data_IF_345523867653
#
_entry.id   IF_345523867653
#
_cell.length_a   1.000
_cell.length_b   1.000
_cell.length_c   1.000
_cell.angle_alpha   90.00
_cell.angle_beta   90.00
_cell.angle_gamma   90.00
#
_symmetry.space_group_name_H-M   'P 1'
#
loop_
_entity.id
_entity.type
_entity.pdbx_description
1 polymer ?
#
# COMPACT_ATOMS: atom_id res chain seq x y z
N UNK A 1 30.78 -18.25 22.69
CA UNK A 1 31.00 -16.95 22.06
C UNK A 1 30.01 -16.88 21.21
N UNK A 2 29.02 -16.46 21.13
CA UNK A 2 28.12 -15.97 19.65
C UNK A 2 28.67 -14.56 19.27
N UNK A 3 29.02 -14.46 18.12
CA UNK A 3 29.19 -13.23 17.82
C UNK A 3 27.73 -12.50 18.14
N UNK A 4 27.72 -11.55 18.78
CA UNK A 4 26.13 -10.45 18.58
C UNK A 4 26.86 -10.01 17.39
N UNK A 5 26.26 -10.30 16.28
CA UNK A 5 26.05 -8.94 14.91
C UNK A 5 25.51 -8.06 15.56
N UNK A 6 25.96 -6.77 16.02
CA UNK A 6 25.25 -5.19 16.02
C UNK A 6 24.36 -5.44 14.96
N UNK A 7 23.17 -5.58 14.79
CA UNK A 7 21.88 -5.15 14.09
C UNK A 7 21.85 -3.62 13.48
N UNK A 8 22.98 -3.55 12.58
CA UNK A 8 22.94 -2.07 12.34
C UNK A 8 21.82 -1.83 11.50
N UNK A 9 21.53 -0.33 11.78
CA UNK A 9 20.05 -0.22 11.13
C UNK A 9 20.38 0.34 10.02
N UNK A 10 20.16 -0.43 8.48
CA UNK A 10 20.07 0.17 8.00
C UNK A 10 19.30 1.48 7.41
N UNK A 11 20.19 2.19 6.73
CA UNK A 11 19.65 3.79 6.06
C UNK A 11 18.79 3.26 4.88
N UNK A 12 17.66 3.31 4.55
CA UNK A 12 17.10 3.51 3.31
C UNK A 12 16.68 4.47 2.93
N UNK A 13 16.83 5.73 3.14
CA UNK A 13 16.25 6.69 2.67
C UNK A 13 17.32 7.31 0.97
N UNK A 14 15.64 7.17 0.24
CA UNK A 14 15.51 7.05 -1.40
C UNK A 14 16.32 8.55 -1.67
N UNK A 15 16.71 9.01 -3.13
CA UNK A 15 16.78 10.01 -3.38
C UNK A 15 14.89 10.55 -4.10
N UNK A 16 14.61 11.48 -3.77
CA UNK A 16 13.56 12.40 -4.62
C UNK A 16 13.76 12.72 -5.37
N UNK A 17 14.77 12.91 -6.17
CA UNK A 17 15.17 12.79 -7.41
C UNK A 17 14.60 11.87 -8.59
N UNK A 18 14.92 10.83 -7.91
CA UNK A 18 14.64 9.09 -8.44
C UNK A 18 13.21 9.07 -9.16
N UNK A 19 13.26 9.36 -10.51
CA UNK A 19 12.15 9.21 -10.72
C UNK A 19 10.96 8.21 -10.35
N UNK A 20 11.56 6.64 -10.02
CA UNK A 20 10.57 5.55 -9.45
C UNK A 20 10.38 5.81 -8.25
N UNK A 21 11.03 6.54 -7.16
CA UNK A 21 10.48 7.10 -6.30
C UNK A 21 9.43 8.03 -5.98
N UNK A 22 9.53 8.93 -6.93
CA UNK A 22 8.27 9.80 -7.31
C UNK A 22 7.16 9.00 -7.56
N UNK A 23 7.03 8.58 -8.52
CA UNK A 23 5.89 7.73 -9.51
C UNK A 23 5.11 6.68 -8.08
N UNK A 24 6.12 6.17 -7.04
CA UNK A 24 5.82 5.85 -5.87
C UNK A 24 5.51 6.41 -4.81
N UNK A 25 5.67 7.53 -4.57
CA UNK A 25 5.17 8.45 -3.91
C UNK A 25 4.03 8.53 -4.18
N UNK A 26 3.58 8.70 -5.30
CA UNK A 26 2.37 9.10 -6.46
C UNK A 26 1.49 8.35 -5.72
N UNK A 27 2.10 6.65 -6.17
CA UNK A 27 1.19 5.48 -6.01
C UNK A 27 1.09 5.49 -4.27
N UNK A 28 1.46 6.00 -3.25
CA UNK A 28 1.07 5.67 -2.08
C UNK A 28 0.09 7.28 -1.15
N UNK A 29 0.46 8.17 -2.12
CA UNK A 29 -0.58 9.33 -1.76
C UNK A 29 -1.93 8.71 -2.59
N UNK A 30 -2.05 8.14 -3.81
CA UNK A 30 -3.79 8.07 -4.21
C UNK A 30 -4.05 7.08 -3.34
N UNK A 31 -3.28 5.60 -2.70
CA UNK A 31 -4.13 5.21 -1.27
C UNK A 31 -4.12 5.69 -0.44
N UNK A 32 -3.98 6.84 0.30
CA UNK A 32 -4.36 7.44 1.89
C UNK A 32 -5.28 8.36 1.21
N UNK A 33 -5.59 8.68 -0.26
CA UNK A 33 -6.45 9.99 -0.43
C UNK A 33 -8.09 8.95 -1.01
N UNK A 34 -7.72 7.96 -1.45
CA UNK A 34 -8.68 6.78 -1.44
C UNK A 34 -9.47 6.31 -0.66
N UNK A 35 -8.49 5.73 0.67
CA UNK A 35 -8.90 5.28 2.39
C UNK A 35 -9.64 6.61 2.80
N UNK A 36 -8.91 8.07 2.60
CA UNK A 36 -10.04 8.86 3.05
C UNK A 36 -11.10 9.25 2.55
N UNK A 37 -11.46 9.50 1.48
CA UNK A 37 -12.14 9.33 0.73
C UNK A 37 -13.39 8.39 1.12
N UNK A 38 -13.07 6.83 0.79
CA UNK A 38 -14.02 5.54 1.90
C UNK A 38 -14.26 6.14 3.25
N UNK A 39 -13.47 7.05 3.71
CA UNK A 39 -14.06 7.20 5.13
C UNK A 39 -15.21 8.31 5.28
N UNK A 40 -14.80 9.33 4.11
CA UNK A 40 -15.79 10.49 4.55
C UNK A 40 -17.02 9.84 3.17
N UNK A 41 -17.65 8.82 2.95
CA UNK A 41 -18.50 8.56 1.94
C UNK A 41 -19.38 8.82 2.43
N UNK A 42 -19.94 8.51 4.20
CA UNK A 42 -21.31 9.17 4.46
C UNK A 42 -21.87 10.44 4.37
N UNK A 43 -20.78 11.39 4.41
CA UNK A 43 -20.84 12.39 3.87
C UNK A 43 -20.85 13.01 2.62
N UNK A 44 -20.70 12.55 1.96
CA UNK A 44 -21.07 12.75 0.28
C UNK A 44 -21.98 12.58 -0.50
N UNK A 45 -22.72 12.97 -1.01
CA UNK A 45 -24.10 13.31 -2.05
C UNK A 45 -24.26 11.48 -2.44
N UNK A 46 -25.60 11.59 -2.44
CA UNK A 46 -26.01 10.24 -2.83
C UNK A 46 -25.42 9.58 -4.37
N UNK A 47 -25.46 10.73 -5.39
CA UNK A 47 -24.97 10.56 -6.37
C UNK A 47 -23.50 10.54 -6.33
N UNK A 48 -22.91 10.95 -5.73
CA UNK A 48 -21.51 10.79 -5.86
C UNK A 48 -20.86 9.01 -5.43
N UNK A 49 -21.92 8.75 -4.28
CA UNK A 49 -21.78 7.30 -3.78
C UNK A 49 -22.46 6.52 -4.78
N UNK A 50 -23.48 6.40 -5.55
CA UNK A 50 -23.46 5.88 -7.00
C UNK A 50 -22.75 5.59 -7.78
N UNK A 51 -22.32 6.99 -7.72
CA UNK A 51 -20.94 6.95 -9.39
C UNK A 51 -19.83 6.24 -9.02
N UNK A 52 -19.14 5.91 -7.48
CA UNK A 52 -18.25 5.51 -6.52
C UNK A 52 -18.86 3.87 -6.32
N UNK A 53 -19.92 3.36 -6.10
CA UNK A 53 -20.23 1.99 -6.33
C UNK A 53 -20.35 1.66 -7.70
N UNK A 54 -20.82 2.36 -9.24
CA UNK A 54 -20.64 1.55 -10.22
C UNK A 54 -19.25 2.05 -10.72
N UNK A 55 -18.51 2.50 -10.46
CA UNK A 55 -16.81 2.42 -10.81
C UNK A 55 -16.14 1.40 -9.77
N UNK A 56 -16.60 1.01 -9.12
CA UNK A 56 -16.05 -0.27 -8.22
C UNK A 56 -14.80 0.24 -7.06
N UNK A 57 -15.10 1.84 -6.82
CA UNK A 57 -14.48 2.34 -6.07
C UNK A 57 -14.72 2.01 -4.46
N UNK A 58 -15.87 1.83 -4.54
CA UNK A 58 -16.72 1.71 -3.00
C UNK A 58 -17.88 0.59 -3.28
N UNK A 59 -17.59 -0.16 -2.30
CA UNK A 59 -18.63 -1.39 -1.73
C UNK A 59 -19.41 -1.23 -0.58
N UNK A 60 -20.60 -0.40 -0.38
CA UNK A 60 -20.80 -0.17 0.61
C UNK A 60 -21.35 -1.58 1.63
N UNK A 61 -20.61 -1.33 2.84
CA UNK A 61 -20.35 -2.40 3.31
C UNK A 61 -21.81 -2.70 3.99
N UNK A 62 -22.61 -4.01 3.28
CA UNK A 62 -24.20 -4.69 3.56
C UNK A 62 -24.10 -5.24 5.15
N UNK A 63 -23.17 -5.21 5.69
CA UNK A 63 -23.51 -6.19 7.06
C UNK A 63 -23.32 -5.13 7.97
N UNK A 64 -22.42 -3.67 8.05
CA UNK A 64 -22.44 -3.14 9.29
C UNK A 64 -23.43 -1.81 8.79
N UNK A 65 -25.00 -1.10 8.86
CA UNK A 65 -25.26 -0.30 9.02
C UNK A 65 -24.78 1.10 9.75
N UNK A 66 -23.60 1.18 10.29
CA UNK A 66 -22.86 1.90 10.95
C UNK A 66 -21.91 1.95 11.45
N UNK A 67 -20.91 1.07 11.04
CA UNK A 67 -19.22 1.29 10.57
C UNK A 67 -18.53 2.10 9.82
N UNK A 68 -17.85 3.44 9.97
CA UNK A 68 -17.51 3.92 9.24
C UNK A 68 -16.57 2.95 8.13
N UNK A 69 -15.93 3.02 6.79
CA UNK A 69 -14.84 2.63 6.30
C UNK A 69 -14.28 2.27 6.56
N UNK A 70 -13.45 1.67 7.33
CA UNK A 70 -11.77 1.35 7.81
C UNK A 70 -10.98 1.72 6.67
N UNK A 71 -9.57 1.67 6.72
CA UNK A 71 -8.75 1.58 5.80
C UNK A 71 -8.47 0.38 4.39
N UNK A 72 -8.39 0.49 3.35
CA UNK A 72 -8.18 -0.46 2.72
C UNK A 72 -6.85 -1.33 3.40
N UNK A 73 -6.85 -2.64 3.21
CA UNK A 73 -6.05 -3.87 3.37
C UNK A 73 -4.83 -3.42 2.79
N UNK A 74 -3.21 -2.80 3.17
CA UNK A 74 -2.20 -2.17 2.50
C UNK A 74 -1.82 -3.27 1.51
N UNK A 75 -1.68 -4.67 1.80
CA UNK A 75 -1.09 -5.92 1.18
C UNK A 75 -2.44 -5.86 0.20
N UNK A 76 -3.35 -6.21 0.46
CA UNK A 76 -4.30 -6.62 -0.39
C UNK A 76 -4.24 -5.53 -1.56
N UNK A 77 -4.20 -4.58 -1.28
CA UNK A 77 -4.74 -3.12 -2.19
C UNK A 77 -3.01 -3.50 -3.08
N UNK A 78 -1.84 -3.40 -2.49
CA UNK A 78 -0.86 -3.39 -3.20
C UNK A 78 -0.53 -4.70 -4.38
N UNK A 79 -1.00 -6.03 -3.94
CA UNK A 79 -1.28 -6.90 -4.93
C UNK A 79 -2.05 -6.87 -6.11
N UNK A 80 -3.49 -6.05 -6.35
CA UNK A 80 -4.17 -5.71 -6.84
C UNK A 80 -4.03 -4.80 -8.06
N UNK A 81 -3.37 -3.81 -7.04
CA UNK A 81 -2.79 -2.54 -7.87
C UNK A 81 -1.64 -2.52 -8.74
N UNK A 82 -0.58 -3.49 -7.78
CA UNK A 82 0.78 -3.65 -8.77
C UNK A 82 1.02 -5.03 -9.03
N UNK A 83 0.19 -5.95 -9.37
CA UNK A 83 0.22 -7.14 -10.05
C UNK A 83 1.55 -7.55 -10.30
N UNK A 84 2.31 -8.93 -10.12
CA UNK A 84 3.06 -9.63 -10.11
C UNK A 84 4.48 -8.97 -9.43
N UNK A 85 4.21 -7.61 -9.10
CA UNK A 85 5.32 -6.78 -8.50
C UNK A 85 5.41 -7.22 -7.04
N UNK A 86 4.27 -6.92 -6.13
CA UNK A 86 3.97 -6.67 -4.66
C UNK A 86 3.19 -8.34 -4.28
N UNK A 87 3.86 -9.64 -4.23
CA UNK A 87 3.60 -10.85 -3.80
C UNK A 87 3.92 -10.67 -2.29
N UNK A 88 2.48 -11.06 -1.72
CA UNK A 88 2.63 -11.84 -0.55
C UNK A 88 2.97 -13.19 -0.31
N UNK A 89 4.48 -13.07 -0.17
CA UNK A 89 4.96 -14.71 -0.19
C UNK A 89 4.83 -14.51 1.52
N UNK A 90 4.50 -16.30 2.17
CA UNK A 90 4.64 -16.98 2.93
C UNK A 90 6.21 -16.87 3.68
N UNK A 91 7.08 -17.19 2.73
CA UNK A 91 8.64 -17.73 2.73
C UNK A 91 9.39 -16.27 2.59
N UNK A 92 8.96 -15.07 3.49
CA UNK A 92 9.75 -13.66 3.53
C UNK A 92 10.90 -13.97 3.89
N UNK A 93 11.36 -12.94 3.43
CA UNK A 93 13.20 -12.55 3.68
C UNK A 93 12.98 -12.60 5.17
N UNK A 94 14.48 -12.75 6.01
CA UNK A 94 15.11 -12.04 7.02
C UNK A 94 14.46 -10.87 7.59
N UNK A 95 14.12 -10.27 8.92
CA UNK A 95 13.40 -9.25 8.74
C UNK A 95 15.05 -8.54 9.46
N UNK A 96 14.91 -7.17 9.33
CA UNK A 96 16.40 -6.06 9.28
C UNK A 96 15.60 -5.11 9.55
N UNK A 97 16.16 -4.38 10.77
CA UNK A 97 15.94 -2.68 10.88
C UNK A 97 16.43 -1.92 9.78
N UNK A 98 15.14 -1.25 9.66
CA UNK A 98 15.29 0.18 8.64
C UNK A 98 14.72 1.15 9.12
N UNK A 99 15.88 2.20 8.17
CA UNK A 99 15.16 3.65 9.11
C UNK A 99 15.21 3.75 7.37
N UNK A 100 13.47 3.96 7.14
CA UNK A 100 12.33 4.12 6.30
C UNK A 100 11.88 5.25 5.76
N UNK A 101 11.29 5.72 5.59
CA UNK A 101 10.68 7.69 4.67
C UNK A 101 8.44 7.10 4.74
N UNK A 102 8.09 7.07 5.66
CA UNK A 102 6.52 6.91 5.71
C UNK A 102 6.18 7.50 4.38
N UNK A 103 6.40 8.37 3.55
CA UNK A 103 5.92 8.48 1.92
C UNK A 103 5.93 7.58 1.33
N UNK A 104 7.07 6.52 1.21
CA UNK A 104 6.74 5.36 0.27
C UNK A 104 5.85 4.44 1.31
N UNK A 105 5.66 4.36 2.19
CA UNK A 105 4.77 2.99 3.14
C UNK A 105 3.15 3.26 2.60
N UNK A 106 2.93 1.96 2.05
CA UNK A 106 1.49 1.69 1.38
C UNK A 106 0.55 1.35 3.09
N UNK A 107 0.14 2.28 3.33
CA UNK A 107 -0.36 1.80 5.04
C UNK A 107 -2.01 2.35 4.95
N UNK A 108 -2.58 2.11 6.07
CA UNK A 108 -3.95 2.00 6.62
C UNK A 108 -4.42 2.67 7.73
N UNK A 109 -4.97 3.58 7.61
CA UNK A 109 -5.76 4.04 9.47
C UNK A 109 -7.00 3.18 9.94
N UNK A 110 -6.95 2.67 11.17
CA UNK A 110 -8.03 2.42 11.17
C UNK A 110 -8.44 2.69 12.80
N UNK A 111 -7.68 2.97 13.72
CA UNK A 111 -8.01 3.45 14.67
C UNK A 111 -7.33 5.34 15.25
N UNK A 112 -8.15 5.98 16.00
CA UNK A 112 -7.62 7.29 15.86
C UNK A 112 -7.12 7.26 17.42
N UNK A 113 -5.75 7.89 17.27
CA UNK A 113 -4.69 7.97 18.65
C UNK A 113 -5.49 8.74 19.65
N UNK A 114 -6.40 9.53 19.75
CA UNK A 114 -6.69 10.10 21.05
C UNK A 114 -7.87 9.64 21.88
N UNK A 115 -7.81 8.01 21.25
CA UNK A 115 -8.94 7.36 22.24
C UNK A 115 -8.34 6.60 23.79
N UNK A 116 -8.01 6.86 24.73
CA UNK A 116 -7.90 5.84 26.02
C UNK A 116 -8.24 4.92 25.88
N UNK A 117 -7.43 3.71 26.18
CA UNK A 117 -8.33 2.35 26.40
C UNK A 117 -9.53 2.02 27.24
N UNK A 118 -9.56 3.12 28.26
CA UNK A 118 -11.19 3.55 28.78
C UNK A 118 -12.72 4.20 28.15
N UNK A 119 -11.96 4.26 26.70
CA UNK A 119 -13.11 5.37 26.17
C UNK A 119 -12.45 7.23 25.96
N UNK A 120 -12.00 7.20 27.47
CA UNK A 120 -11.36 8.80 27.02
C UNK A 120 -10.48 9.63 26.28
N UNK A 121 -10.47 10.50 26.48
CA UNK A 121 -9.28 11.38 25.41
C UNK A 121 -8.34 11.56 26.27
N UNK A 122 -6.94 10.86 25.73
CA UNK A 122 -5.39 10.91 26.87
C UNK A 122 -4.99 11.34 25.59
N UNK A 123 -4.06 12.83 26.43
CA UNK A 123 -3.12 13.67 25.98
C UNK A 123 -1.88 12.78 25.36
N UNK A 124 -2.17 12.09 24.39
CA UNK A 124 -0.84 11.27 23.70
C UNK A 124 -0.37 12.72 22.94
N UNK A 125 0.78 12.74 23.18
CA UNK A 125 1.85 13.64 22.87
C UNK A 125 2.44 12.65 20.85
N UNK A 126 2.09 13.30 19.49
CA UNK A 126 2.58 12.84 18.83
C UNK A 126 4.48 12.47 18.83
N UNK A 127 4.90 13.10 19.15
CA UNK A 127 6.18 12.96 19.19
C UNK A 127 6.50 11.96 20.61
N UNK A 128 6.14 11.54 21.70
CA UNK A 128 6.31 10.52 22.63
C UNK A 128 5.90 8.93 21.98
N UNK A 129 4.85 9.57 21.23
CA UNK A 129 4.15 7.87 20.23
C UNK A 129 5.63 7.45 19.02
N UNK A 130 6.08 8.66 18.48
CA UNK A 130 7.35 8.38 17.44
C UNK A 130 8.43 8.36 18.11
N UNK A 131 8.93 8.74 18.94
CA UNK A 131 9.98 8.35 19.61
C UNK A 131 10.11 6.80 20.62
N UNK A 132 8.78 6.60 21.09
CA UNK A 132 8.85 5.68 21.89
C UNK A 132 8.45 4.40 21.14
N UNK A 133 8.19 4.65 19.71
CA UNK A 133 7.62 3.69 18.38
C UNK A 133 9.14 3.05 18.02
N UNK A 134 9.94 4.14 17.87
CA UNK A 134 11.70 4.16 16.89
C UNK A 134 12.48 3.74 17.90
N UNK A 135 12.41 4.00 19.53
CA UNK A 135 12.89 3.40 20.39
C UNK A 135 13.11 1.64 21.15
N UNK A 136 11.52 1.05 20.34
CA UNK A 136 11.33 -0.22 20.18
C UNK A 136 11.85 -1.04 19.50
N UNK A 137 11.89 -0.34 18.50
CA UNK A 137 12.45 -1.14 17.10
C UNK A 137 14.08 -1.00 16.99
N UNK A 138 14.64 -0.01 17.86
CA UNK A 138 16.07 0.61 18.06
C UNK A 138 16.94 -0.71 18.79
N UNK A 139 15.60 -0.97 20.20
CA UNK A 139 16.16 -1.92 21.09
C UNK A 139 15.74 -3.02 21.21
N UNK A 140 14.59 -3.71 20.35
CA UNK A 140 13.93 -4.86 20.44
C UNK A 140 14.88 -5.85 19.54
N UNK A 141 15.22 -6.96 19.79
CA UNK A 141 15.67 -8.13 18.77
C UNK A 141 14.49 -9.29 18.18
N UNK A 142 13.17 -8.54 18.26
CA UNK A 142 12.06 -9.21 18.08
C UNK A 142 11.60 -8.72 16.91
N UNK A 143 11.18 -8.84 15.59
CA UNK A 143 9.53 -8.24 14.93
C UNK A 143 8.54 -8.48 15.19
N UNK A 144 7.99 -7.98 16.36
CA UNK A 144 6.73 -8.03 17.06
C UNK A 144 6.19 -7.03 16.94
N UNK A 145 6.54 -5.76 16.39
CA UNK A 145 5.70 -4.82 15.68
C UNK A 145 6.57 -3.54 14.86
N UNK A 146 5.40 -3.35 13.83
CA UNK A 146 6.04 -2.27 13.38
C UNK A 146 7.09 -3.09 12.05
N UNK A 147 6.04 -3.83 11.52
CA UNK A 147 6.69 -4.85 10.25
C UNK A 147 6.50 -4.08 8.99
N UNK A 148 6.96 -4.28 7.97
CA UNK A 148 6.69 -3.89 6.55
C UNK A 148 7.30 -5.19 5.60
N UNK A 149 6.92 -5.49 4.64
CA UNK A 149 7.56 -5.78 3.62
C UNK A 149 7.94 -5.14 2.52
N UNK A 150 9.08 -5.60 1.29
CA UNK A 150 9.43 -4.87 0.82
C UNK A 150 9.61 -5.48 -0.70
N UNK A 151 9.37 -5.02 -1.84
CA UNK A 151 9.55 -5.74 -3.24
C UNK A 151 10.66 -5.25 -3.62
N UNK A 152 11.57 -5.85 -4.09
CA UNK A 152 13.22 -5.98 -4.51
C UNK A 152 12.86 -5.18 -4.89
N UNK A 153 12.23 -5.36 -5.93
CA UNK A 153 12.51 -3.84 -7.43
C UNK A 153 12.00 -2.43 -7.01
N UNK A 154 11.00 -2.03 -6.33
CA UNK A 154 10.67 -0.82 -5.55
C UNK A 154 10.80 -0.41 -4.53
N UNK A 155 11.50 0.63 -4.58
CA UNK A 155 11.00 1.92 -3.00
C UNK A 155 9.85 1.94 -2.47
N UNK A 156 9.32 0.47 -2.55
CA UNK A 156 7.85 0.90 -2.19
C UNK A 156 7.71 -0.24 -0.72
N UNK A 157 7.29 -0.05 0.34
CA UNK A 157 7.12 -0.93 1.59
C UNK A 157 5.63 -1.01 1.79
N UNK A 158 5.31 -2.41 2.08
CA UNK A 158 4.04 -2.06 2.32
C UNK A 158 3.64 -2.55 4.10
N UNK A 159 2.97 -1.80 4.08
CA UNK A 159 2.69 -2.10 5.83
C UNK A 159 1.63 -3.31 6.65
N UNK A 160 2.31 -4.36 6.89
CA UNK A 160 1.89 -5.67 7.64
C UNK A 160 1.23 -5.16 9.03
N UNK A 161 2.08 -4.61 10.07
CA UNK A 161 1.83 -4.10 11.11
C UNK A 161 2.38 -2.43 11.17
N UNK A 162 1.63 -2.15 12.60
CA UNK A 162 2.16 -0.53 13.06
C UNK A 162 1.50 0.27 12.05
N UNK A 163 0.31 -0.09 11.44
CA UNK A 163 -0.40 0.83 10.42
C UNK A 163 -1.02 2.30 10.49
N UNK A 164 -1.09 2.49 11.93
CA UNK A 164 -1.73 3.38 12.85
C UNK A 164 -0.65 4.85 12.72
N UNK A 165 0.37 4.18 13.12
CA UNK A 165 1.69 4.92 13.17
C UNK A 165 2.30 5.68 12.26
N UNK A 166 1.85 5.10 10.89
CA UNK A 166 2.54 5.85 10.27
C UNK A 166 1.98 6.65 9.48
N UNK A 167 0.28 7.07 9.97
CA UNK A 167 0.07 8.67 9.56
C UNK A 167 0.46 9.22 10.60
N UNK A 168 0.74 9.63 11.79
CA UNK A 168 1.97 10.39 12.27
C UNK A 168 2.84 10.47 12.18
N UNK A 169 3.86 9.50 11.27
CA UNK A 169 5.41 10.07 10.93
C UNK A 169 5.05 10.25 9.60
N UNK A 170 3.84 10.42 8.48
CA UNK A 170 3.68 11.05 7.63
C UNK A 170 3.03 12.45 7.82
N UNK A 171 2.32 12.86 8.47
CA UNK A 171 1.64 13.94 8.92
C UNK A 171 2.72 14.83 9.42
N UNK A 172 3.94 14.62 10.28
CA UNK A 172 5.22 15.22 11.14
C UNK A 172 6.33 14.93 10.57
N UNK A 173 5.94 14.40 9.02
CA UNK A 173 6.96 14.09 7.51
C UNK A 173 8.74 13.83 8.45
N UNK A 174 8.80 12.77 9.27
CA UNK A 174 9.26 12.09 10.10
C UNK A 174 10.26 10.66 9.21
N UNK A 175 11.53 10.68 9.56
CA UNK A 175 11.59 9.37 9.30
C UNK A 175 11.21 8.13 10.32
N UNK A 176 11.25 6.73 9.87
CA UNK A 176 10.88 5.91 10.95
C UNK A 176 11.39 4.80 10.91
N UNK A 177 11.65 3.91 12.01
CA UNK A 177 12.63 2.92 11.79
C UNK A 177 11.60 1.75 11.90
N UNK A 178 11.98 0.61 11.41
CA UNK A 178 10.85 -0.57 10.54
C UNK A 178 11.82 -1.83 10.56
N UNK A 179 10.89 -2.59 10.77
CA UNK A 179 11.31 -4.50 10.67
C UNK A 179 11.08 -4.36 9.20
N UNK A 180 11.99 -4.97 8.03
CA UNK A 180 11.76 -4.76 6.93
C UNK A 180 12.11 -6.23 6.31
N UNK A 181 11.48 -7.06 5.49
CA UNK A 181 12.30 -8.13 4.82
C UNK A 181 11.87 -7.74 3.30
N UNK A 182 12.71 -8.01 2.75
CA UNK A 182 12.40 -8.10 0.88
C UNK A 182 11.56 -9.25 0.90
N UNK A 183 10.87 -8.92 -0.41
CA UNK A 183 10.38 -10.05 -0.99
C UNK A 183 10.70 -9.99 -2.50
N UNK A 184 10.95 -11.35 -2.72
CA UNK A 184 11.27 -11.22 -4.74
C UNK A 184 9.75 -10.59 -4.97
N UNK A 185 10.41 -10.06 -6.24
CA UNK A 185 9.06 -9.56 -7.79
C UNK A 185 9.56 -10.67 -8.76
N UNK A 186 8.45 -10.52 -9.58
CA UNK A 186 8.59 -11.17 -10.98
C UNK A 186 9.77 -9.66 -11.69
N UNK A 187 10.61 -10.71 -12.57
CA UNK A 187 11.40 -9.96 -12.75
C UNK A 187 10.84 -9.00 -14.02
N UNK A 188 11.42 -8.12 -14.26
CA UNK A 188 10.74 -6.55 -14.91
C UNK A 188 10.57 -7.25 -16.28
N UNK A 189 12.04 -7.67 -16.81
CA UNK A 189 12.03 -8.66 -18.31
C UNK A 189 10.99 -9.64 -18.57
N UNK A 190 10.48 -9.76 -17.68
CA UNK A 190 9.65 -11.25 -17.94
C UNK A 190 7.86 -10.42 -17.73
N UNK A 191 7.61 -9.49 -17.74
CA UNK A 191 6.24 -8.78 -17.51
C UNK A 191 6.38 -7.83 -18.76
N UNK A 192 4.78 -7.58 -19.31
CA UNK A 192 4.58 -6.92 -20.57
C UNK A 192 3.07 -6.20 -20.17
N UNK A 193 3.46 -5.16 -20.61
CA UNK A 193 1.93 -3.70 -20.35
C UNK A 193 1.06 -4.43 -21.36
N UNK A 194 0.17 -4.54 -21.86
CA UNK A 194 -1.17 -4.59 -22.98
C UNK A 194 -2.21 -3.48 -22.67
N UNK A 195 -2.49 -3.18 -23.52
CA UNK A 195 -3.36 -1.90 -23.97
C UNK A 195 -4.56 -3.06 -24.26
N UNK A 196 -6.21 -2.69 -23.78
CA UNK A 196 -7.06 -3.57 -24.04
C UNK A 196 -8.43 -2.51 -24.80
N UNK A 197 -8.60 -2.85 -25.94
CA UNK A 197 -9.32 -2.41 -26.85
C UNK A 197 -10.86 -2.50 -26.43
N UNK A 198 -12.02 -1.89 -27.00
CA UNK A 198 -11.50 -0.93 -27.18
C UNK A 198 -11.48 0.33 -26.40
N UNK A 199 -12.17 -0.20 -24.84
CA UNK A 199 -11.80 0.82 -23.80
C UNK A 199 -10.72 1.01 -23.26
N UNK A 200 -9.90 0.84 -24.09
CA UNK A 200 -8.30 1.89 -23.28
C UNK A 200 -8.20 1.34 -21.85
N UNK A 201 -8.29 0.13 -21.18
CA UNK A 201 -7.99 -0.33 -20.28
C UNK A 201 -6.59 -1.43 -19.97
N UNK A 202 -5.74 -1.16 -18.98
CA UNK A 202 -4.48 -1.92 -19.00
C UNK A 202 -4.66 -2.79 -18.06
N UNK A 203 -3.01 -3.62 -18.66
CA UNK A 203 -3.05 -5.42 -17.93
C UNK A 203 -1.11 -5.26 -17.76
N UNK A 204 -1.11 -6.06 -17.05
CA UNK A 204 0.22 -6.37 -17.41
C UNK A 204 0.54 -8.19 -17.58
N UNK A 205 1.15 -8.44 -17.90
CA UNK A 205 0.76 -10.17 -18.27
C UNK A 205 2.35 -10.70 -17.84
N UNK A 206 2.40 -11.84 -17.48
CA UNK A 206 3.74 -12.85 -16.97
C UNK A 206 2.75 -13.85 -16.89
N UNK A 207 3.71 -14.68 -17.59
CA UNK A 207 3.78 -16.42 -17.94
C UNK A 207 2.22 -16.60 -18.20
N UNK A 208 1.31 -16.30 -19.32
CA UNK A 208 0.13 -16.18 -19.47
C UNK A 208 -0.89 -15.39 -19.00
N UNK A 209 -0.36 -15.39 -17.66
CA UNK A 209 -1.65 -14.71 -16.82
C UNK A 209 -1.86 -13.02 -17.35
N UNK A 210 -2.53 -12.82 -16.99
CA UNK A 210 -3.47 -11.33 -17.60
C UNK A 210 -3.81 -10.63 -16.16
N UNK A 211 -3.53 -9.31 -15.42
CA UNK A 211 -3.89 -8.97 -14.70
C UNK A 211 -4.31 -7.61 -14.83
N UNK A 212 -5.99 -7.06 -14.62
CA UNK A 212 -6.26 -6.08 -15.68
C UNK A 212 -5.60 -4.83 -14.39
N UNK A 213 -4.68 -3.52 -14.75
CA UNK A 213 -4.48 -2.56 -13.42
C UNK A 213 -6.10 -1.70 -13.38
N UNK A 214 -6.25 -1.78 -11.74
CA UNK A 214 -7.30 -1.12 -11.54
C UNK A 214 -7.34 0.58 -11.37
N UNK A 215 -6.18 1.12 -11.22
CA UNK A 215 -5.80 2.52 -11.56
C UNK A 215 -4.45 2.97 -11.82
N UNK A 216 -4.62 2.53 -13.68
CA UNK A 216 -3.77 2.93 -14.42
C UNK A 216 -3.04 4.25 -14.47
N UNK A 217 -3.86 5.16 -13.87
CA UNK A 217 -3.16 6.17 -13.77
C UNK A 217 -2.14 6.75 -13.09
N UNK A 218 -1.98 5.42 -11.69
CA UNK A 218 -1.08 5.55 -10.94
C UNK A 218 -0.11 4.21 -10.63
N UNK A 219 -0.95 3.10 -11.59
CA UNK A 219 0.35 1.89 -11.48
C UNK A 219 0.80 1.78 -12.27
N UNK A 220 0.55 2.13 -13.99
CA UNK A 220 1.00 2.50 -15.23
C UNK A 220 2.48 3.51 -15.68
N UNK A 221 2.76 4.17 -14.32
CA UNK A 221 3.61 4.73 -14.49
C UNK A 221 5.16 4.53 -13.53
N UNK A 222 4.65 3.10 -12.48
CA UNK A 222 5.83 2.70 -12.11
C UNK A 222 6.21 1.37 -12.70
N UNK A 223 5.27 0.82 -13.43
CA UNK A 223 5.59 -0.17 -14.33
C UNK A 223 6.87 0.24 -15.64
N UNK A 224 6.15 1.47 -16.16
CA UNK A 224 6.95 2.36 -16.90
C UNK A 224 8.31 3.08 -16.78
N UNK A 225 8.26 3.20 -15.25
CA UNK A 225 9.51 3.63 -15.14
C UNK A 225 10.63 2.74 -14.30
N UNK A 226 9.68 1.42 -14.59
CA UNK A 226 10.76 -0.23 -14.51
C UNK A 226 11.05 -0.68 -15.93
N UNK A 227 10.74 -0.06 -16.80
CA UNK A 227 11.37 -0.74 -18.11
C UNK A 227 10.48 -1.68 -18.18
N UNK A 228 9.49 -1.90 -18.15
CA UNK A 228 8.22 -3.28 -18.51
C UNK A 228 8.04 -2.50 -20.32
N UNK A 229 7.92 -3.60 -20.95
CA UNK A 229 7.74 -3.54 -22.52
C UNK A 229 6.63 -3.32 -23.00
N UNK A 230 5.85 -2.44 -23.18
CA UNK A 230 4.38 -2.36 -24.22
C UNK A 230 4.40 -2.96 -25.34
N UNK A 231 3.58 -4.22 -25.21
CA UNK A 231 3.16 -5.40 -26.20
C UNK A 231 1.62 -4.59 -27.13
N UNK A 232 1.33 -5.24 -28.42
CA UNK A 232 0.83 -4.75 -29.42
C UNK A 232 -0.81 -4.66 -28.57
N UNK A 233 -1.28 -3.79 -28.54
CA UNK A 233 -3.07 -3.50 -28.39
C UNK A 233 -3.79 -4.82 -28.48
N UNK A 234 -4.21 -5.46 -27.63
CA UNK A 234 -5.35 -6.44 -27.78
C UNK A 234 -6.79 -6.28 -27.52
N UNK A 235 -7.83 -6.91 -27.99
CA UNK A 235 -9.12 -7.13 -28.16
C UNK A 235 -9.89 -7.78 -27.15
N UNK A 236 -10.21 -7.08 -26.03
CA UNK A 236 -11.38 -7.58 -25.27
C UNK A 236 -12.53 -6.59 -24.68
N UNK A 237 -13.88 -6.74 -25.26
CA UNK A 237 -15.04 -6.47 -25.08
C UNK A 237 -15.51 -6.93 -23.49
N UNK A 238 -14.68 -7.41 -22.68
CA UNK A 238 -15.38 -7.52 -21.27
C UNK A 238 -14.30 -6.77 -20.83
N UNK A 239 -13.48 -5.66 -20.90
CA UNK A 239 -12.43 -5.57 -20.21
C UNK A 239 -12.87 -4.18 -19.07
N UNK A 240 -13.77 -3.65 -19.28
CA UNK A 240 -14.46 -2.49 -18.44
C UNK A 240 -15.21 -3.43 -17.32
N UNK A 241 -16.21 -4.81 -17.65
CA UNK A 241 -16.14 -5.23 -16.43
C UNK A 241 -15.28 -6.36 -15.60
N UNK A 242 -14.40 -6.39 -16.39
CA UNK A 242 -12.94 -7.08 -15.60
C UNK A 242 -12.02 -5.84 -14.47
N UNK A 243 -12.46 -4.37 -15.57
CA UNK A 243 -11.52 -3.37 -14.72
C UNK A 243 -12.82 -3.18 -13.29
N UNK A 244 -13.70 -3.35 -13.26
CA UNK A 244 -14.75 -3.16 -12.17
C UNK A 244 -14.10 -3.76 -11.46
N UNK A 245 -14.48 -5.56 -11.44
CA UNK A 245 -14.09 -6.41 -10.54
C UNK A 245 -12.99 -5.84 -10.15
N UNK A 246 -11.56 -5.55 -10.75
CA UNK A 246 -10.45 -5.44 -10.26
C UNK A 246 -10.47 -4.27 -8.87
N UNK A 247 -11.01 -3.06 -9.42
CA UNK A 247 -11.17 -2.11 -8.42
C UNK A 247 -11.80 -2.79 -7.01
N UNK A 248 -12.80 -3.44 -7.04
CA UNK A 248 -13.49 -3.68 -6.49
C UNK A 248 -12.61 -4.75 -5.50
N UNK A 249 -11.97 -5.99 -5.99
CA UNK A 249 -10.92 -6.59 -5.11
C UNK A 249 -9.94 -6.04 -4.72
N UNK A 250 -9.14 -4.94 -4.99
CA UNK A 250 -8.28 -3.83 -4.74
C UNK A 250 -8.82 -2.42 -3.44
N UNK A 251 -10.21 -2.95 -3.79
CA UNK A 251 -10.97 -1.66 -2.33
C UNK A 251 -11.26 -3.03 -1.23
N UNK A 252 -11.88 -3.97 -1.70
CA UNK A 252 -12.81 -4.94 -0.78
C UNK A 252 -12.37 -5.33 0.56
N UNK A 253 -11.19 -6.04 0.72
CA UNK A 253 -10.49 -5.85 2.02
C UNK A 253 -10.17 -4.80 3.02
N UNK A 254 -11.23 -4.60 3.89
CA UNK A 254 -11.24 -3.26 5.07
C UNK A 254 -10.31 -3.71 6.36
N UNK A 255 -9.79 -2.83 6.40
CA UNK A 255 -9.12 -3.18 8.30
C UNK A 255 -9.91 -3.96 9.14
N UNK A 256 -10.10 -4.98 9.86
CA UNK A 256 -11.36 -4.82 10.76
C UNK A 256 -10.70 -4.12 11.78
N UNK A 257 -11.79 -3.52 12.67
CA UNK A 257 -11.64 -2.48 13.84
C UNK A 257 -11.31 -3.29 15.20
#
# INVERSE_FOLDING_TARGET
MRKMTENAIKNELQDWNDKLVRVCADFVRFKDDLDASNKTSYVQSPLIRRFRGFSGLYEPNKINKYRTASAICPSDFANEALPFICVIDINRGEYKKCQINPQLVVSGKYRDYRHAFDGGYADIFPEDVMNASDKFIAESDTHSTQYYYRPKILPLYIALEGKNRIELFKRYRRTMLAWVAETPSVPVSELTLIQLRPFNVWAVCYSGQRRILPFPQISLPVYKTLGVAEVKPGWDFLALSKLRKARIRATRHQMRM
#
